data_IF_640512056883
#
_entry.id   IF_640512056883
#
_cell.length_a   1.000
_cell.length_b   1.000
_cell.length_c   1.000
_cell.angle_alpha   90.00
_cell.angle_beta   90.00
_cell.angle_gamma   90.00
#
_symmetry.space_group_name_H-M   'P 1'
#
loop_
_entity.id
_entity.type
_entity.pdbx_description
1 polymer ?
2 non-polymer ?
3 non-polymer ?
4 water ?
#
# COMPACT_ATOMS: atom_id res chain seq x y z
N UNK A 1 9.21 11.14 -6.74
CA UNK A 1 7.91 11.74 -6.45
C UNK A 1 7.53 11.42 -5.03
N UNK A 2 6.46 12.05 -4.54
CA UNK A 2 6.11 11.90 -3.13
C UNK A 2 5.51 10.52 -2.91
N UNK A 3 6.03 9.81 -1.91
CA UNK A 3 5.53 8.49 -1.56
C UNK A 3 5.76 8.33 -0.06
N UNK A 4 4.68 8.43 0.71
CA UNK A 4 4.78 8.42 2.16
C UNK A 4 3.59 7.70 2.76
N UNK A 5 3.86 6.75 3.64
CA UNK A 5 2.81 6.07 4.38
C UNK A 5 3.20 6.03 5.84
N UNK A 6 2.24 6.30 6.70
CA UNK A 6 2.44 6.25 8.14
C UNK A 6 1.31 5.41 8.74
N UNK A 7 1.68 4.47 9.62
CA UNK A 7 0.75 3.54 10.25
C UNK A 7 1.09 3.36 11.71
N UNK A 8 0.06 3.19 12.53
CA UNK A 8 0.17 2.60 13.86
C UNK A 8 -0.71 1.36 13.89
N UNK A 9 -0.14 0.23 14.29
CA UNK A 9 -0.94 -0.98 14.38
C UNK A 9 -0.27 -1.98 15.31
N UNK A 10 -0.90 -3.14 15.45
CA UNK A 10 -0.35 -4.23 16.25
C UNK A 10 0.06 -5.39 15.36
N UNK A 11 1.22 -5.98 15.65
CA UNK A 11 1.66 -7.13 14.88
C UNK A 11 0.70 -8.30 15.04
N UNK A 12 0.37 -8.94 13.92
CA UNK A 12 -0.45 -10.15 13.93
C UNK A 12 0.34 -11.39 14.30
N UNK A 13 1.65 -11.38 14.05
CA UNK A 13 2.53 -12.49 14.37
C UNK A 13 3.88 -11.92 14.77
N UNK A 14 4.73 -12.80 15.29
CA UNK A 14 6.10 -12.41 15.59
C UNK A 14 6.78 -11.98 14.30
N UNK A 15 7.65 -10.97 14.33
CA UNK A 15 8.35 -10.59 13.11
C UNK A 15 9.24 -11.73 12.63
N UNK A 16 9.63 -11.65 11.37
CA UNK A 16 10.49 -12.65 10.76
C UNK A 16 11.67 -11.98 10.09
N UNK A 17 12.65 -12.81 9.75
CA UNK A 17 13.76 -12.43 8.89
C UNK A 17 13.54 -13.07 7.54
N UNK A 18 14.04 -12.39 6.53
CA UNK A 18 13.98 -12.91 5.16
C UNK A 18 15.10 -12.28 4.34
N UNK A 19 15.49 -12.94 3.27
CA UNK A 19 16.47 -12.41 2.34
C UNK A 19 15.77 -12.11 1.02
N UNK A 20 15.99 -10.91 0.49
CA UNK A 20 15.39 -10.51 -0.78
C UNK A 20 15.90 -11.39 -1.91
N UNK A 21 15.30 -11.33 -3.10
CA UNK A 21 15.82 -12.12 -4.23
C UNK A 21 17.27 -11.81 -4.55
N UNK A 22 17.71 -10.58 -4.29
CA UNK A 22 19.09 -10.17 -4.48
C UNK A 22 19.98 -10.45 -3.27
N UNK A 23 19.48 -11.20 -2.28
CA UNK A 23 20.30 -11.56 -1.13
C UNK A 23 20.46 -10.50 -0.06
N UNK A 24 19.64 -9.45 -0.06
CA UNK A 24 19.68 -8.44 0.99
C UNK A 24 18.76 -8.88 2.13
N UNK A 25 19.23 -8.68 3.35
CA UNK A 25 18.49 -9.09 4.54
C UNK A 25 17.43 -8.06 4.92
N UNK A 26 16.25 -8.55 5.35
CA UNK A 26 15.18 -7.69 5.85
C UNK A 26 14.44 -8.38 6.99
N UNK A 27 13.73 -7.57 7.76
CA UNK A 27 12.71 -8.04 8.67
C UNK A 27 11.33 -7.81 8.05
N UNK A 28 10.40 -8.69 8.36
CA UNK A 28 9.04 -8.55 7.87
C UNK A 28 8.09 -8.72 9.04
N UNK A 29 6.96 -8.03 8.98
CA UNK A 29 5.86 -8.25 9.91
C UNK A 29 4.59 -7.69 9.29
N UNK A 30 3.46 -8.15 9.82
CA UNK A 30 2.15 -7.70 9.37
C UNK A 30 1.50 -6.88 10.48
N UNK A 31 0.98 -5.71 10.11
CA UNK A 31 0.37 -4.78 11.05
C UNK A 31 -1.14 -4.84 10.87
N UNK A 32 -1.85 -5.09 11.96
CA UNK A 32 -3.29 -4.92 11.97
C UNK A 32 -3.59 -3.49 12.40
N UNK A 33 -4.22 -2.73 11.52
CA UNK A 33 -4.45 -1.31 11.74
C UNK A 33 -5.95 -1.09 11.83
N UNK A 34 -6.43 -0.87 13.04
CA UNK A 34 -7.86 -0.71 13.26
C UNK A 34 -8.37 0.54 12.56
N UNK A 35 -9.55 0.43 11.95
CA UNK A 35 -10.11 1.60 11.28
C UNK A 35 -10.66 2.58 12.31
N UNK A 36 -10.78 3.84 11.88
CA UNK A 36 -11.36 4.87 12.75
C UNK A 36 -12.88 4.85 12.70
N UNK A 37 -13.45 4.48 11.56
CA UNK A 37 -14.89 4.53 11.33
C UNK A 37 -15.52 3.21 11.77
N UNK A 38 -16.80 3.03 11.47
CA UNK A 38 -17.51 1.80 11.76
C UNK A 38 -18.15 1.27 10.48
N UNK A 39 -18.48 -0.02 10.49
CA UNK A 39 -19.02 -0.69 9.30
C UNK A 39 -20.26 0.01 8.75
N UNK A 45 -13.34 -3.31 12.54
CA UNK A 45 -12.72 -3.71 11.28
C UNK A 45 -11.26 -3.20 11.16
N UNK A 46 -10.36 -4.08 10.72
CA UNK A 46 -8.97 -3.71 10.60
C UNK A 46 -8.50 -3.91 9.16
N UNK A 47 -7.35 -3.31 8.87
CA UNK A 47 -6.62 -3.55 7.64
C UNK A 47 -5.29 -4.20 8.00
N UNK A 48 -4.83 -5.10 7.14
CA UNK A 48 -3.66 -5.92 7.44
C UNK A 48 -2.61 -5.58 6.39
N UNK A 49 -1.51 -4.98 6.84
CA UNK A 49 -0.54 -4.33 5.96
C UNK A 49 0.83 -4.94 6.23
N UNK A 50 1.45 -5.44 5.17
CA UNK A 50 2.77 -6.05 5.25
C UNK A 50 3.85 -4.99 5.23
N UNK A 51 4.78 -5.07 6.19
CA UNK A 51 5.83 -4.09 6.40
C UNK A 51 7.20 -4.74 6.22
N UNK A 52 8.18 -3.96 5.75
CA UNK A 52 9.49 -4.47 5.38
C UNK A 52 10.56 -3.49 5.85
N UNK A 53 11.49 -4.00 6.65
CA UNK A 53 12.55 -3.16 7.26
C UNK A 53 13.91 -3.61 6.73
N UNK A 54 14.75 -2.65 6.36
CA UNK A 54 16.05 -3.01 5.75
C UNK A 54 17.19 -2.79 6.74
N UNK A 55 18.34 -3.39 6.47
CA UNK A 55 19.57 -3.17 7.29
C UNK A 55 19.41 -3.60 8.75
N UNK A 56 20.20 -3.01 9.64
CA UNK A 56 20.23 -3.45 11.05
C UNK A 56 18.92 -3.12 11.74
N UNK A 57 18.14 -2.21 11.16
CA UNK A 57 16.84 -1.97 11.77
C UNK A 57 16.02 -3.26 11.82
N UNK A 58 16.34 -4.22 10.95
CA UNK A 58 15.69 -5.52 10.99
C UNK A 58 15.94 -6.25 12.31
N UNK A 59 17.08 -5.97 12.96
CA UNK A 59 17.38 -6.64 14.21
C UNK A 59 16.59 -6.04 15.37
N UNK A 60 16.40 -4.71 15.35
CA UNK A 60 15.57 -4.08 16.38
C UNK A 60 14.15 -4.59 16.30
N UNK A 61 13.63 -4.71 15.08
CA UNK A 61 12.27 -5.18 14.87
C UNK A 61 12.11 -6.58 15.45
N UNK A 62 13.03 -7.49 15.10
CA UNK A 62 12.91 -8.89 15.52
C UNK A 62 13.20 -9.09 17.00
N UNK A 63 13.83 -8.12 17.67
CA UNK A 63 14.10 -8.28 19.09
C UNK A 63 13.11 -7.54 19.98
N UNK A 64 12.56 -6.42 19.53
CA UNK A 64 11.68 -5.59 20.35
C UNK A 64 10.20 -5.85 20.11
N UNK A 65 9.82 -6.39 18.96
CA UNK A 65 8.42 -6.61 18.65
C UNK A 65 8.09 -8.09 18.64
N UNK A 66 6.84 -8.39 18.96
CA UNK A 66 6.32 -9.73 18.79
C UNK A 66 4.83 -9.62 18.55
N UNK A 67 4.18 -10.76 18.35
CA UNK A 67 2.75 -10.79 18.09
C UNK A 67 2.02 -9.92 19.10
N UNK A 68 1.16 -9.03 18.61
CA UNK A 68 0.41 -8.14 19.48
C UNK A 68 1.12 -6.86 19.88
N UNK A 69 2.42 -6.72 19.59
CA UNK A 69 3.10 -5.47 19.91
C UNK A 69 2.52 -4.31 19.10
N UNK A 70 2.39 -3.17 19.76
CA UNK A 70 2.00 -1.93 19.12
C UNK A 70 3.22 -1.30 18.45
N UNK A 71 3.12 -1.00 17.16
CA UNK A 71 4.23 -0.37 16.47
C UNK A 71 3.73 0.75 15.57
N UNK A 72 4.64 1.66 15.28
CA UNK A 72 4.40 2.73 14.33
C UNK A 72 5.46 2.65 13.24
N UNK A 73 5.05 2.90 12.01
CA UNK A 73 5.95 2.84 10.88
C UNK A 73 5.77 4.10 10.06
N UNK A 74 6.88 4.61 9.56
CA UNK A 74 6.91 5.69 8.60
C UNK A 74 7.73 5.17 7.43
N UNK A 75 7.17 5.26 6.23
CA UNK A 75 7.90 4.75 5.08
C UNK A 75 7.27 5.01 3.73
N UNK A 76 7.49 4.09 2.80
CA UNK A 76 7.01 4.28 1.44
C UNK A 76 6.36 3.00 0.95
N UNK A 77 5.38 3.16 0.06
CA UNK A 77 4.64 2.05 -0.52
C UNK A 77 5.41 1.52 -1.72
N UNK A 78 5.63 0.21 -1.76
CA UNK A 78 6.34 -0.37 -2.90
C UNK A 78 5.55 -1.55 -3.45
N UNK A 79 5.49 -1.63 -4.76
CA UNK A 79 4.86 -2.73 -5.44
C UNK A 79 5.94 -3.67 -5.93
N UNK A 80 5.59 -4.95 -5.96
CA UNK A 80 6.42 -5.96 -6.59
C UNK A 80 5.53 -7.16 -6.82
N UNK A 81 6.04 -8.13 -7.55
CA UNK A 81 5.31 -9.36 -7.72
C UNK A 81 6.32 -10.49 -7.86
N UNK A 82 5.83 -11.72 -7.73
CA UNK A 82 6.67 -12.90 -7.72
C UNK A 82 5.78 -14.11 -7.96
N UNK A 83 6.40 -15.20 -8.38
CA UNK A 83 5.71 -16.47 -8.57
C UNK A 83 5.88 -17.30 -7.31
N UNK A 84 4.75 -17.70 -6.72
CA UNK A 84 4.75 -18.55 -5.51
C UNK A 84 5.08 -20.00 -5.89
N UNK A 85 4.97 -20.93 -4.93
CA UNK A 85 5.38 -22.34 -5.17
C UNK A 85 4.34 -23.07 -6.01
N UNK A 86 3.08 -22.68 -5.90
CA UNK A 86 2.00 -23.29 -6.71
C UNK A 86 2.12 -22.79 -8.14
N UNK A 87 3.18 -22.05 -8.44
CA UNK A 87 3.36 -21.47 -9.78
C UNK A 87 2.42 -20.31 -10.01
N UNK A 88 2.11 -19.55 -8.97
CA UNK A 88 1.09 -18.49 -9.14
C UNK A 88 1.69 -17.10 -8.94
N UNK A 89 1.38 -16.20 -9.86
CA UNK A 89 1.86 -14.82 -9.82
C UNK A 89 1.15 -14.05 -8.71
N UNK A 90 1.89 -13.61 -7.70
CA UNK A 90 1.33 -12.85 -6.59
C UNK A 90 1.81 -11.40 -6.68
N UNK A 91 0.86 -10.47 -6.52
CA UNK A 91 1.09 -9.03 -6.57
C UNK A 91 0.93 -8.47 -5.17
N UNK A 92 1.94 -7.75 -4.68
CA UNK A 92 1.89 -7.20 -3.33
C UNK A 92 2.22 -5.72 -3.33
N UNK A 93 1.72 -5.03 -2.32
CA UNK A 93 2.04 -3.65 -2.07
C UNK A 93 2.46 -3.62 -0.62
N UNK A 94 3.69 -3.21 -0.35
CA UNK A 94 4.21 -3.26 1.00
C UNK A 94 4.74 -1.90 1.42
N UNK A 95 4.86 -1.73 2.72
CA UNK A 95 5.45 -0.55 3.33
C UNK A 95 6.92 -0.85 3.57
N UNK A 96 7.79 -0.12 2.90
CA UNK A 96 9.22 -0.21 3.15
C UNK A 96 9.57 0.86 4.18
N UNK A 97 9.94 0.44 5.38
CA UNK A 97 9.98 1.36 6.52
C UNK A 97 11.28 2.15 6.56
N UNK A 98 11.16 3.47 6.69
CA UNK A 98 12.32 4.29 7.02
C UNK A 98 12.62 4.21 8.51
N UNK A 99 11.58 4.25 9.34
CA UNK A 99 11.74 4.05 10.76
C UNK A 99 10.56 3.25 11.30
N UNK A 100 10.84 2.46 12.33
CA UNK A 100 9.83 1.77 13.13
C UNK A 100 9.91 2.33 14.54
N UNK A 101 8.78 2.79 15.06
CA UNK A 101 8.71 3.25 16.44
C UNK A 101 8.06 2.17 17.28
N UNK A 102 8.65 1.89 18.44
CA UNK A 102 8.16 0.85 19.35
C UNK A 102 7.35 1.54 20.44
N UNK A 103 6.02 1.45 20.34
CA UNK A 103 5.15 2.32 21.13
C UNK A 103 4.97 1.81 22.56
N UNK A 104 4.93 0.50 22.76
CA UNK A 104 4.99 -0.06 24.12
C UNK A 104 6.38 -0.59 24.48
N UNK B 1 -6.97 3.67 14.34
CA UNK B 1 -5.54 3.91 14.54
C UNK B 1 -5.00 4.72 13.36
N UNK B 2 -3.72 5.08 13.40
CA UNK B 2 -3.16 5.94 12.37
C UNK B 2 -2.92 5.12 11.11
N UNK B 3 -3.39 5.66 9.98
CA UNK B 3 -3.30 5.01 8.68
C UNK B 3 -3.38 6.13 7.63
N UNK B 4 -2.24 6.50 7.07
CA UNK B 4 -2.19 7.65 6.18
C UNK B 4 -1.21 7.41 5.04
N UNK B 5 -1.65 7.73 3.83
CA UNK B 5 -0.91 7.57 2.60
C UNK B 5 -1.00 8.86 1.81
N UNK B 6 0.15 9.38 1.36
CA UNK B 6 0.19 10.48 0.42
C UNK B 6 1.12 10.11 -0.74
N UNK B 7 0.63 10.28 -1.96
CA UNK B 7 1.36 9.91 -3.16
C UNK B 7 1.17 11.00 -4.20
N UNK B 8 2.21 11.26 -4.97
CA UNK B 8 2.10 12.02 -6.21
C UNK B 8 2.58 11.12 -7.33
N UNK B 9 1.82 11.04 -8.40
CA UNK B 9 2.30 10.27 -9.53
C UNK B 9 1.50 10.50 -10.77
N UNK B 10 1.67 9.59 -11.72
CA UNK B 10 0.96 9.67 -13.00
C UNK B 10 0.13 8.42 -13.21
N UNK B 11 -1.08 8.62 -13.72
CA UNK B 11 -1.97 7.51 -14.01
C UNK B 11 -1.39 6.69 -15.15
N UNK B 12 -1.31 5.38 -14.96
CA UNK B 12 -0.89 4.50 -16.04
C UNK B 12 -1.96 4.30 -17.10
N UNK B 13 -3.22 4.59 -16.79
CA UNK B 13 -4.31 4.37 -17.72
C UNK B 13 -5.43 5.37 -17.44
N UNK B 14 -6.34 5.48 -18.39
CA UNK B 14 -7.57 6.20 -18.11
C UNK B 14 -8.21 5.60 -16.86
N UNK B 15 -8.70 6.42 -15.95
CA UNK B 15 -9.42 5.85 -14.80
C UNK B 15 -10.57 5.00 -15.30
N UNK B 16 -11.00 4.09 -14.45
CA UNK B 16 -12.17 3.27 -14.69
C UNK B 16 -13.29 3.82 -13.82
N UNK B 17 -14.43 4.14 -14.42
CA UNK B 17 -15.46 4.91 -13.75
C UNK B 17 -16.78 4.17 -13.83
N UNK B 18 -17.39 3.93 -12.68
CA UNK B 18 -18.58 3.11 -12.62
C UNK B 18 -19.46 3.60 -11.47
N UNK B 19 -20.67 3.05 -11.40
CA UNK B 19 -21.59 3.28 -10.29
C UNK B 19 -21.81 1.95 -9.59
N UNK B 20 -21.50 1.90 -8.29
CA UNK B 20 -21.57 0.65 -7.54
C UNK B 20 -23.01 0.16 -7.38
N UNK B 21 -23.21 -1.02 -6.80
CA UNK B 21 -24.57 -1.52 -6.53
C UNK B 21 -25.24 -0.88 -5.33
N UNK B 22 -24.54 0.00 -4.62
CA UNK B 22 -25.16 0.89 -3.65
C UNK B 22 -25.59 2.21 -4.26
N UNK B 23 -25.13 2.54 -5.46
CA UNK B 23 -25.50 3.77 -6.13
C UNK B 23 -24.46 4.87 -6.11
N UNK B 24 -23.26 4.61 -5.59
CA UNK B 24 -22.23 5.63 -5.46
C UNK B 24 -21.31 5.60 -6.67
N UNK B 25 -20.75 6.75 -7.01
CA UNK B 25 -19.73 6.76 -8.08
C UNK B 25 -18.45 6.10 -7.56
N UNK B 26 -17.78 5.32 -8.39
CA UNK B 26 -16.48 4.73 -7.99
C UNK B 26 -15.48 4.89 -9.13
N UNK B 27 -14.28 5.30 -8.79
CA UNK B 27 -13.22 5.44 -9.80
C UNK B 27 -11.98 4.69 -9.33
N UNK B 28 -11.33 4.00 -10.24
CA UNK B 28 -10.09 3.31 -9.91
C UNK B 28 -9.04 3.65 -10.94
N UNK B 29 -7.79 3.63 -10.49
CA UNK B 29 -6.66 3.87 -11.36
C UNK B 29 -5.43 3.39 -10.62
N UNK B 30 -4.35 3.26 -11.37
CA UNK B 30 -3.04 2.91 -10.85
C UNK B 30 -2.12 4.11 -11.02
N UNK B 31 -1.48 4.50 -9.94
CA UNK B 31 -0.55 5.61 -9.93
C UNK B 31 0.86 5.08 -10.06
N UNK B 32 1.57 5.54 -11.08
CA UNK B 32 2.98 5.22 -11.24
C UNK B 32 3.77 6.28 -10.49
N UNK B 33 4.41 5.87 -9.41
CA UNK B 33 5.10 6.78 -8.51
C UNK B 33 6.58 6.49 -8.62
N UNK B 34 7.30 7.43 -9.22
CA UNK B 34 8.73 7.26 -9.43
C UNK B 34 9.46 7.31 -8.09
N UNK B 35 10.42 6.42 -7.94
CA UNK B 35 11.26 6.43 -6.76
C UNK B 35 12.21 7.61 -6.80
N UNK B 36 12.62 8.05 -5.61
CA UNK B 36 13.51 9.23 -5.51
C UNK B 36 14.94 8.76 -5.75
N UNK B 37 15.31 7.65 -5.14
CA UNK B 37 16.65 7.06 -5.35
C UNK B 37 16.76 6.52 -6.77
N UNK B 38 17.97 6.14 -7.18
CA UNK B 38 18.17 5.53 -8.52
C UNK B 38 18.91 4.21 -8.35
N UNK B 39 18.57 3.20 -9.15
CA UNK B 39 19.20 1.85 -9.04
C UNK B 39 20.64 1.99 -8.52
N UNK B 42 21.76 3.42 -11.95
CA UNK B 42 21.52 4.79 -12.36
C UNK B 42 20.09 5.04 -12.80
N UNK B 43 19.47 4.02 -13.38
CA UNK B 43 18.07 4.11 -13.76
C UNK B 43 17.18 4.15 -12.52
N UNK B 44 16.05 4.84 -12.65
CA UNK B 44 15.11 5.03 -11.56
C UNK B 44 13.85 4.21 -11.81
N UNK B 45 13.47 3.41 -10.82
CA UNK B 45 12.32 2.54 -10.91
C UNK B 45 11.07 3.21 -10.32
N UNK B 46 9.93 2.62 -10.61
CA UNK B 46 8.66 3.16 -10.18
C UNK B 46 7.88 2.13 -9.37
N UNK B 47 6.96 2.62 -8.56
CA UNK B 47 6.01 1.79 -7.86
C UNK B 47 4.62 2.03 -8.43
N UNK B 48 3.83 0.97 -8.45
CA UNK B 48 2.54 1.01 -9.13
C UNK B 48 1.46 0.69 -8.10
N UNK B 49 0.76 1.72 -7.66
CA UNK B 49 -0.14 1.65 -6.52
C UNK B 49 -1.57 1.71 -7.04
N UNK B 50 -2.40 0.77 -6.61
CA UNK B 50 -3.81 0.78 -6.99
C UNK B 50 -4.62 1.69 -6.07
N UNK B 51 -5.34 2.65 -6.66
CA UNK B 51 -6.13 3.61 -5.92
C UNK B 51 -7.62 3.48 -6.26
N UNK B 52 -8.46 3.84 -5.30
CA UNK B 52 -9.90 3.86 -5.52
C UNK B 52 -10.50 5.09 -4.84
N UNK B 53 -11.43 5.76 -5.52
CA UNK B 53 -12.06 6.97 -5.00
C UNK B 53 -13.57 6.89 -5.22
N UNK B 54 -14.32 7.46 -4.29
CA UNK B 54 -15.79 7.34 -4.37
C UNK B 54 -16.48 8.70 -4.42
N UNK B 55 -17.77 8.69 -4.77
CA UNK B 55 -18.62 9.90 -4.77
C UNK B 55 -18.10 11.05 -5.64
N UNK B 56 -18.16 12.27 -5.13
CA UNK B 56 -17.82 13.46 -5.95
C UNK B 56 -16.36 13.40 -6.42
N UNK B 57 -15.47 12.93 -5.56
CA UNK B 57 -14.04 12.83 -5.93
C UNK B 57 -13.89 11.85 -7.09
N UNK B 58 -14.67 10.76 -7.09
CA UNK B 58 -14.64 9.86 -8.24
C UNK B 58 -15.10 10.57 -9.51
N UNK B 59 -16.22 11.29 -9.44
CA UNK B 59 -16.69 12.04 -10.61
C UNK B 59 -15.62 13.00 -11.12
N UNK B 60 -15.00 13.76 -10.21
CA UNK B 60 -13.92 14.64 -10.61
C UNK B 60 -12.80 13.88 -11.31
N UNK B 61 -12.39 12.73 -10.74
CA UNK B 61 -11.31 11.95 -11.35
C UNK B 61 -11.68 11.57 -12.78
N UNK B 62 -12.90 11.09 -12.98
CA UNK B 62 -13.29 10.70 -14.33
C UNK B 62 -13.27 11.89 -15.27
N UNK B 63 -13.73 13.05 -14.79
CA UNK B 63 -13.90 14.24 -15.60
C UNK B 63 -12.59 14.95 -15.92
N UNK B 64 -11.55 14.79 -15.10
CA UNK B 64 -10.35 15.59 -15.29
C UNK B 64 -9.07 14.78 -15.47
N UNK B 65 -9.02 13.53 -15.05
CA UNK B 65 -7.79 12.75 -15.13
C UNK B 65 -7.84 11.80 -16.32
N UNK B 66 -6.69 11.59 -16.93
CA UNK B 66 -6.58 10.62 -18.00
C UNK B 66 -5.20 9.98 -17.92
N UNK B 67 -5.00 8.94 -18.72
CA UNK B 67 -3.71 8.28 -18.80
C UNK B 67 -2.59 9.31 -18.78
N UNK B 68 -1.58 9.06 -17.95
CA UNK B 68 -0.43 9.94 -17.86
C UNK B 68 -0.62 11.20 -17.03
N UNK B 69 -1.84 11.53 -16.61
CA UNK B 69 -2.04 12.74 -15.82
C UNK B 69 -1.26 12.67 -14.51
N UNK B 70 -0.66 13.80 -14.13
CA UNK B 70 -0.05 13.95 -12.82
C UNK B 70 -1.13 14.15 -11.76
N UNK B 71 -1.10 13.33 -10.70
CA UNK B 71 -2.09 13.47 -9.65
C UNK B 71 -1.43 13.29 -8.29
N UNK B 72 -2.07 13.86 -7.28
CA UNK B 72 -1.68 13.68 -5.89
C UNK B 72 -2.86 13.09 -5.15
N UNK B 73 -2.63 12.05 -4.36
CA UNK B 73 -3.71 11.41 -3.62
C UNK B 73 -3.35 11.46 -2.15
N UNK B 74 -4.38 11.64 -1.34
CA UNK B 74 -4.26 11.64 0.10
C UNK B 74 -5.31 10.67 0.62
N UNK B 75 -4.88 9.64 1.33
CA UNK B 75 -5.85 8.65 1.74
C UNK B 75 -5.36 7.66 2.75
N UNK B 76 -5.91 6.45 2.70
CA UNK B 76 -5.59 5.42 3.67
C UNK B 76 -5.44 4.09 2.94
N UNK B 77 -4.65 3.21 3.53
CA UNK B 77 -4.29 1.95 2.92
C UNK B 77 -5.29 0.88 3.37
N UNK B 78 -5.89 0.18 2.41
CA UNK B 78 -6.90 -0.79 2.78
C UNK B 78 -6.53 -2.15 2.21
N UNK B 79 -6.74 -3.19 3.01
CA UNK B 79 -6.57 -4.56 2.55
C UNK B 79 -7.93 -5.25 2.45
N UNK B 80 -8.03 -6.20 1.52
CA UNK B 80 -9.21 -7.05 1.48
C UNK B 80 -8.83 -8.38 0.84
N UNK B 81 -9.73 -9.36 1.00
CA UNK B 81 -9.63 -10.74 0.53
C UNK B 81 -10.67 -11.03 -0.53
N UNK B 82 -10.34 -11.94 -1.45
CA UNK B 82 -11.37 -12.48 -2.32
C UNK B 82 -10.90 -13.79 -2.94
N UNK B 83 -11.88 -14.62 -3.31
CA UNK B 83 -11.63 -15.83 -4.08
C UNK B 83 -11.82 -15.53 -5.55
N UNK B 84 -10.85 -15.91 -6.37
CA UNK B 84 -10.99 -15.72 -7.80
C UNK B 84 -11.72 -16.94 -8.39
N UNK B 85 -12.02 -16.88 -9.69
CA UNK B 85 -12.76 -17.98 -10.30
C UNK B 85 -11.98 -19.28 -10.31
N UNK B 86 -10.67 -19.24 -10.07
CA UNK B 86 -9.88 -20.46 -9.96
C UNK B 86 -9.97 -21.08 -8.57
N UNK B 87 -10.71 -20.46 -7.65
CA UNK B 87 -10.75 -20.94 -6.28
C UNK B 87 -9.62 -20.47 -5.39
N UNK B 88 -8.76 -19.58 -5.88
CA UNK B 88 -7.60 -19.13 -5.11
C UNK B 88 -7.92 -17.86 -4.33
N UNK B 89 -7.47 -17.83 -3.08
CA UNK B 89 -7.58 -16.62 -2.26
C UNK B 89 -6.57 -15.59 -2.75
N UNK B 90 -7.05 -14.39 -3.07
CA UNK B 90 -6.21 -13.30 -3.54
C UNK B 90 -6.28 -12.18 -2.51
N UNK B 91 -5.11 -11.70 -2.08
CA UNK B 91 -4.99 -10.61 -1.13
C UNK B 91 -4.74 -9.29 -1.86
N UNK B 92 -5.54 -8.28 -1.52
CA UNK B 92 -5.56 -7.01 -2.25
C UNK B 92 -5.17 -5.90 -1.29
N UNK B 93 -4.25 -5.04 -1.72
CA UNK B 93 -3.91 -3.83 -0.99
C UNK B 93 -4.07 -2.66 -1.93
N UNK B 94 -4.85 -1.66 -1.52
CA UNK B 94 -5.10 -0.53 -2.38
C UNK B 94 -5.22 0.72 -1.53
N UNK B 95 -5.09 1.86 -2.18
CA UNK B 95 -5.22 3.15 -1.50
C UNK B 95 -6.63 3.68 -1.74
N UNK B 96 -7.36 3.90 -0.66
CA UNK B 96 -8.67 4.53 -0.75
C UNK B 96 -8.46 6.01 -0.52
N UNK B 97 -8.77 6.82 -1.53
CA UNK B 97 -8.39 8.22 -1.52
C UNK B 97 -9.46 9.05 -0.84
N UNK B 98 -9.05 9.84 0.15
CA UNK B 98 -9.94 10.87 0.68
C UNK B 98 -9.98 12.07 -0.24
N UNK B 99 -8.86 12.43 -0.86
CA UNK B 99 -8.85 13.52 -1.83
C UNK B 99 -7.88 13.19 -2.95
N UNK B 100 -8.18 13.70 -4.14
CA UNK B 100 -7.28 13.69 -5.28
C UNK B 100 -7.01 15.14 -5.67
N UNK B 101 -5.74 15.46 -5.89
CA UNK B 101 -5.31 16.77 -6.34
C UNK B 101 -4.87 16.68 -7.79
N UNK B 102 -5.42 17.53 -8.64
CA UNK B 102 -5.04 17.52 -10.05
C UNK B 102 -3.92 18.52 -10.23
N UNK B 103 -2.79 18.04 -10.75
CA UNK B 103 -1.53 18.77 -10.72
C UNK B 103 -1.07 19.26 -12.08
N UNK B 104 -1.82 19.00 -13.14
CA UNK B 104 -1.52 19.59 -14.44
C UNK B 104 -2.68 20.45 -14.89
X LIG C 1 10.83 -4.98 -0.19
X LIG C 1 10.68 -6.43 -0.39
X LIG C 1 11.45 -7.14 -1.45
X LIG C 1 12.34 -6.37 -2.30
X LIG C 1 12.47 -4.90 -2.08
X LIG C 1 11.73 -4.24 -1.04
X LIG C 1 9.94 -7.05 0.30
X LIG C 1 12.95 -6.91 -3.16
X LIG C 1 13.31 -4.15 -2.86
X LIG C 1 10.32 -4.51 0.53
X LIG C 1 11.35 -8.13 -1.57
X LIG C 1 11.85 -3.18 -0.90
X LIG D 1 -0.42 -4.33 -6.91
X LIG D 1 -0.48 -4.87 -5.60
X LIG D 1 1.06 -4.09 -7.18
X LIG D 1 1.85 -5.15 -6.82
X LIG D 1 1.07 -3.83 -8.66
X LIG D 1 0.75 -2.53 -8.81
X LIG D 1 -0.91 -3.50 -7.01
X LIG D 1 -0.78 -4.93 -7.58
X LIG D 1 0.31 -4.91 -5.33
X LIG D 1 1.41 -3.35 -6.67
X LIG D 1 1.37 -5.84 -6.82
X LIG D 1 0.44 -4.44 -9.09
X LIG D 1 1.94 -4.06 -9.02
X LIG D 1 0.09 -2.51 -9.36
#
# INVERSE_FOLDING_TARGET
MLNRVVLVGRLTKDPEYRTTPSGVSVATFTLAVNRTFTNAQGEREADFINCVVFRRQADNVNNYLSKGSLAGVDGRLQSRNYENQEGRRVFVTEVVCDSVQFLEPHHHHHH
MLNRVVLVGRLTKDPEYRTTPSGVSVATFTLAVNRTFTNAQGEREADFINCVVFRRQADNVNNYLSKGSLAGVDGRLQSRNYENQEGRRVFVTEVVCDSVQFLEPHHHHHH
URF N1 C2 N3 C4 C5 C6 O2 O4 F5 HN1 HN3 H6
GOL C1 O1 C2 O2 C3 O3 H11 H12 HO1 H2 HO2 H31 H32 HO3
#
